data_IF_829487899177
#
_entry.id   IF_829487899177
#
_cell.length_a   1.000
_cell.length_b   1.000
_cell.length_c   1.000
_cell.angle_alpha   90.00
_cell.angle_beta   90.00
_cell.angle_gamma   90.00
#
_symmetry.space_group_name_H-M   'P 1'
#
loop_
_entity.id
_entity.type
_entity.pdbx_description
1 polymer ?
#
# COMPACT_ATOMS: atom_id res chain seq x y z
N UNK A 1 7.21 -19.53 25.98
CA UNK A 1 8.67 -19.14 25.37
C UNK A 1 8.89 -17.63 25.01
N UNK A 2 9.63 -16.85 25.61
CA UNK A 2 9.82 -15.67 25.39
C UNK A 2 9.98 -14.88 24.35
N UNK A 3 10.39 -15.73 23.09
CA UNK A 3 10.66 -15.85 21.75
C UNK A 3 9.26 -15.33 20.74
N UNK A 4 8.04 -16.40 21.29
CA UNK A 4 7.13 -16.63 21.16
C UNK A 4 6.27 -15.20 20.95
N UNK A 5 6.57 -14.56 22.04
CA UNK A 5 5.66 -12.84 22.80
C UNK A 5 5.92 -11.93 22.19
N UNK A 6 8.12 -11.84 21.72
CA UNK A 6 8.61 -10.64 20.89
C UNK A 6 8.24 -11.12 19.56
N UNK A 7 7.87 -12.10 19.13
CA UNK A 7 7.37 -11.97 17.40
C UNK A 7 5.90 -11.62 17.56
N UNK A 8 5.36 -11.63 18.37
CA UNK A 8 3.54 -11.39 18.37
C UNK A 8 3.43 -9.83 18.78
N UNK A 9 4.54 -9.73 19.55
CA UNK A 9 4.28 -7.96 19.60
C UNK A 9 4.87 -7.16 18.45
N UNK A 10 5.58 -7.89 17.38
CA UNK A 10 6.38 -6.92 16.38
C UNK A 10 4.96 -7.23 15.59
N UNK A 11 4.10 -8.51 14.86
CA UNK A 11 3.19 -8.54 14.33
C UNK A 11 2.65 -7.31 14.71
N UNK A 12 1.90 -7.18 16.24
CA UNK A 12 0.72 -5.92 15.97
C UNK A 12 1.72 -4.65 15.73
N UNK A 13 2.41 -4.28 15.42
CA UNK A 13 2.68 -3.12 14.85
C UNK A 13 2.81 -3.01 13.19
N UNK A 14 2.62 -4.66 12.68
CA UNK A 14 3.03 -4.44 10.97
C UNK A 14 1.15 -4.11 10.38
N UNK A 15 0.57 -3.67 11.29
CA UNK A 15 -1.47 -3.53 10.88
C UNK A 15 -1.54 -1.91 10.90
N UNK A 16 -0.69 -1.09 10.72
CA UNK A 16 -0.82 0.42 10.77
C UNK A 16 -1.37 0.06 9.17
N UNK A 17 -2.80 1.31 9.27
CA UNK A 17 -3.13 1.90 8.11
C UNK A 17 -2.37 3.43 7.30
N UNK A 18 -1.61 3.23 6.75
CA UNK A 18 -1.10 4.56 5.71
C UNK A 18 -1.99 5.06 5.29
N UNK A 19 -2.09 6.52 5.65
CA UNK A 19 -2.81 7.47 4.54
C UNK A 19 -1.50 8.25 3.43
N UNK A 20 -1.93 7.73 2.38
CA UNK A 20 -1.04 8.33 1.61
C UNK A 20 -0.90 9.86 1.67
N UNK A 21 0.08 10.42 1.58
CA UNK A 21 0.42 11.80 1.28
C UNK A 21 -0.18 12.61 0.27
N UNK A 22 -0.45 12.15 -0.60
CA UNK A 22 -0.97 12.50 -1.71
C UNK A 22 -2.63 12.76 -2.09
N UNK A 23 -3.42 12.57 -0.71
CA UNK A 23 -4.36 12.57 -0.53
C UNK A 23 -5.28 13.97 -0.80
N UNK A 24 -5.58 14.27 -1.59
CA UNK A 24 -6.51 15.84 -1.62
C UNK A 24 -7.32 16.07 -0.83
N UNK A 25 -7.41 17.00 0.00
CA UNK A 25 -8.90 17.05 1.12
C UNK A 25 -9.95 18.13 0.08
N UNK A 26 -11.00 16.99 0.34
CA UNK A 26 -12.50 17.12 0.00
C UNK A 26 -12.37 16.10 -1.71
N UNK A 27 -11.55 14.83 -1.21
CA UNK A 27 -11.80 13.73 -2.09
C UNK A 27 -12.21 13.24 -0.97
N UNK A 28 -13.90 12.32 -1.12
CA UNK A 28 -14.83 11.39 -0.53
C UNK A 28 -14.25 10.24 -0.93
N UNK A 29 -14.16 10.07 -1.59
CA UNK A 29 -14.36 7.93 -2.34
C UNK A 29 -13.24 7.71 -1.62
N UNK A 30 -13.02 6.86 -0.34
CA UNK A 30 -11.77 6.03 0.16
C UNK A 30 -11.76 4.45 -0.51
N UNK A 31 -10.22 4.45 -0.94
CA UNK A 31 -10.12 2.89 -1.09
C UNK A 31 -8.77 2.23 -0.10
N UNK A 32 -9.12 1.06 0.08
CA UNK A 32 -8.20 0.94 1.09
C UNK A 32 -7.27 -0.55 -0.34
N UNK A 33 -6.48 -0.43 -0.28
CA UNK A 33 -4.91 -0.88 -0.99
C UNK A 33 -4.06 -1.78 0.30
N UNK A 34 -4.17 -3.43 -0.55
CA UNK A 34 -3.10 -4.35 0.46
C UNK A 34 -2.21 -4.70 -0.26
N UNK A 35 -0.74 -4.51 -0.15
CA UNK A 35 0.13 -4.88 -0.28
C UNK A 35 0.93 -6.03 -0.01
N UNK A 36 0.85 -6.96 -0.35
CA UNK A 36 1.51 -8.35 0.31
C UNK A 36 3.07 -8.23 -0.50
N UNK A 37 3.68 -8.31 0.62
CA UNK A 37 5.00 -8.46 0.16
C UNK A 37 6.12 -9.86 0.47
N UNK A 38 5.75 -10.77 -0.39
CA UNK A 38 6.51 -12.42 -0.27
C UNK A 38 7.70 -12.43 0.87
N UNK A 39 7.79 -13.91 1.33
CA UNK A 39 8.83 -14.33 2.38
C UNK A 39 10.16 -14.57 1.90
N UNK A 40 10.07 -14.44 0.06
CA UNK A 40 11.27 -15.43 -0.97
C UNK A 40 12.60 -13.99 -0.11
N UNK A 41 13.30 -14.98 -0.28
CA UNK A 41 14.97 -14.18 -0.66
C UNK A 41 14.63 -13.20 -1.57
N UNK A 42 15.29 -11.63 -0.97
CA UNK A 42 15.18 -10.07 -1.46
C UNK A 42 14.34 -9.96 -2.33
N UNK A 43 12.58 -10.55 -1.52
CA UNK A 43 11.33 -10.38 -2.49
C UNK A 43 11.28 -8.66 -1.25
N UNK A 44 11.64 -8.51 -0.40
CA UNK A 44 11.89 -7.16 -0.06
C UNK A 44 11.95 -5.89 -0.82
N UNK A 45 11.32 -4.52 -1.05
CA UNK A 45 12.22 -3.75 -2.37
C UNK A 45 12.43 -2.26 -1.69
N UNK A 46 13.49 -1.55 -1.92
CA UNK A 46 13.61 -0.15 -1.64
C UNK A 46 13.16 0.65 -2.82
N UNK A 47 12.84 0.34 -4.10
CA UNK A 47 12.12 1.09 -5.06
C UNK A 47 11.30 1.97 -4.33
N UNK A 48 10.53 2.67 -5.72
CA UNK A 48 9.94 3.75 -5.56
C UNK A 48 8.56 2.68 -6.18
N UNK A 49 7.71 2.15 -5.72
CA UNK A 49 6.43 1.85 -6.21
C UNK A 49 5.31 2.45 -6.69
N UNK A 50 4.95 2.73 -7.96
CA UNK A 50 3.82 3.69 -8.23
C UNK A 50 2.76 2.75 -8.35
N UNK A 51 1.48 2.65 -8.09
CA UNK A 51 0.13 2.48 -8.64
C UNK A 51 -0.84 3.27 -8.81
N UNK A 52 -2.21 2.97 -9.96
CA UNK A 52 -3.25 3.33 -10.09
C UNK A 52 -4.29 2.29 -10.17
N UNK A 53 -5.57 2.72 -9.75
CA UNK A 53 -6.41 1.95 -9.81
C UNK A 53 -7.80 2.09 -11.02
N UNK A 54 -8.06 1.26 -11.64
CA UNK A 54 -8.63 1.44 -12.82
C UNK A 54 -10.04 0.53 -12.35
N UNK A 55 -11.76 1.50 -12.77
CA UNK A 55 -12.12 0.98 -12.71
C UNK A 55 -13.29 1.23 -13.53
N UNK A 56 -14.99 0.63 -13.60
CA UNK A 56 -15.70 0.60 -14.77
C UNK A 56 -16.09 2.15 -15.10
N UNK A 57 -15.91 2.81 -14.35
CA UNK A 57 -16.91 4.11 -14.56
C UNK A 57 -15.45 5.10 -14.48
N UNK A 58 -14.48 5.18 -13.29
CA UNK A 58 -13.29 6.15 -13.47
C UNK A 58 -12.06 5.73 -13.29
N UNK A 59 -11.05 6.22 -12.96
CA UNK A 59 -9.87 5.74 -12.62
C UNK A 59 -9.05 6.45 -11.72
N UNK A 60 -8.29 6.35 -10.66
CA UNK A 60 -7.87 6.73 -9.77
C UNK A 60 -6.27 7.80 -10.04
N UNK A 61 -6.27 8.73 -9.39
CA UNK A 61 -4.65 8.94 -9.40
C UNK A 61 -3.87 8.30 -9.22
N UNK A 62 -2.65 8.41 -9.72
CA UNK A 62 -1.24 8.19 -9.70
C UNK A 62 -1.18 7.84 -8.13
N UNK A 63 -0.80 6.65 -7.51
CA UNK A 63 -0.04 7.04 -5.75
C UNK A 63 1.44 6.74 -6.34
N UNK A 64 2.28 6.94 -5.39
CA UNK A 64 3.63 6.48 -4.99
C UNK A 64 3.76 6.17 -3.67
N UNK A 65 4.43 4.71 -3.40
CA UNK A 65 4.43 4.26 -2.49
C UNK A 65 6.00 5.06 -1.94
N UNK A 66 5.91 5.97 -0.93
CA UNK A 66 7.34 6.35 -0.32
C UNK A 66 7.68 6.26 0.64
N UNK A 67 8.74 6.04 1.29
CA UNK A 67 9.47 5.49 2.56
C UNK A 67 8.96 6.45 3.69
N UNK A 68 8.01 7.57 3.61
CA UNK A 68 8.10 8.70 4.38
C UNK A 68 7.14 8.39 5.34
N UNK A 69 6.49 7.33 5.28
CA UNK A 69 5.61 6.48 6.51
C UNK A 69 6.04 5.43 7.42
N UNK A 70 7.27 5.09 6.72
CA UNK A 70 8.28 3.71 7.45
C UNK A 70 8.86 3.17 6.57
N UNK A 71 9.30 1.38 6.87
CA UNK A 71 10.19 0.91 5.85
C UNK A 71 8.87 0.26 4.86
N UNK A 72 8.28 0.75 3.87
CA UNK A 72 7.41 0.48 3.20
C UNK A 72 7.69 -0.86 2.21
N UNK A 73 6.86 -2.06 2.15
CA UNK A 73 7.14 -3.00 1.03
C UNK A 73 8.21 -3.81 1.55
N UNK A 74 8.79 -4.20 2.93
CA UNK A 74 9.50 -4.94 3.26
C UNK A 74 8.77 -6.51 3.38
N UNK A 75 9.86 -7.69 3.10
CA UNK A 75 9.72 -9.06 2.94
C UNK A 75 9.06 -9.40 3.92
N UNK A 76 8.16 -10.05 3.74
CA UNK A 76 7.13 -10.60 4.58
C UNK A 76 5.98 -9.24 5.23
N UNK A 77 5.81 -9.08 4.82
CA UNK A 77 5.13 -8.13 5.63
C UNK A 77 3.75 -7.01 4.62
N UNK A 78 2.62 -7.20 5.36
CA UNK A 78 1.88 -6.60 4.84
C UNK A 78 1.31 -4.75 4.87
N UNK A 79 1.32 -4.40 3.80
CA UNK A 79 1.58 -2.89 3.98
C UNK A 79 -0.07 -2.50 3.44
N UNK A 80 -0.45 -1.59 4.28
CA UNK A 80 -2.40 -1.33 4.27
C UNK A 80 -2.17 -0.08 3.85
N UNK A 81 -2.54 0.88 2.86
CA UNK A 81 -2.72 1.96 2.32
C UNK A 81 -4.21 2.43 2.21
N UNK A 82 -4.27 3.90 2.82
CA UNK A 82 -5.62 4.33 2.18
C UNK A 82 -5.70 5.72 1.70
N UNK A 83 -6.11 5.50 0.03
CA UNK A 83 -6.62 6.56 -0.99
C UNK A 83 -8.04 7.02 -0.70
N UNK A 84 -7.79 8.31 -1.24
CA UNK A 84 -9.53 8.93 -1.73
C UNK A 84 -9.07 9.45 -3.15
N UNK A 85 -10.31 9.24 -3.94
CA UNK A 85 -10.59 9.27 -5.31
C UNK A 85 -11.52 10.60 -5.16
N UNK A 86 -11.31 11.56 -6.06
CA UNK A 86 -12.83 12.70 -5.71
C UNK A 86 -14.04 12.12 -6.68
N UNK A 87 -13.75 11.13 -7.52
CA UNK A 87 -14.86 10.27 -8.24
C UNK A 87 -15.21 8.63 -7.48
N UNK A 88 -16.63 8.07 -7.93
CA UNK A 88 -16.16 7.02 -7.73
C UNK A 88 -15.60 5.66 -8.86
N UNK A 89 -14.82 5.15 -8.72
CA UNK A 89 -14.26 4.11 -9.55
C UNK A 89 -15.19 2.95 -10.18
N UNK A 90 -16.46 2.69 -9.57
CA UNK A 90 -17.32 2.22 -9.81
C UNK A 90 -16.28 0.63 -9.04
N UNK A 91 -16.96 -0.70 -10.25
CA UNK A 91 -16.19 -1.44 -9.86
C UNK A 91 -14.62 -2.00 -10.74
N UNK A 92 -13.94 -2.43 -9.59
CA UNK A 92 -12.47 -2.66 -9.64
C UNK A 92 -12.36 -3.38 -10.58
N UNK A 93 -11.59 -3.22 -12.05
CA UNK A 93 -11.48 -3.60 -13.15
C UNK A 93 -9.68 -4.58 -12.92
N UNK A 94 -9.15 -3.34 -12.94
CA UNK A 94 -7.33 -3.85 -12.92
C UNK A 94 -7.02 -2.71 -12.28
N UNK A 95 -5.68 -3.56 -11.84
CA UNK A 95 -4.36 -2.07 -10.92
C UNK A 95 -3.31 -2.31 -12.00
N UNK A 96 -2.71 -1.02 -12.12
CA UNK A 96 -2.04 -0.63 -12.75
C UNK A 96 -0.46 -0.80 -11.89
N UNK A 97 0.70 -1.19 -11.98
CA UNK A 97 1.69 -1.14 -11.33
C UNK A 97 2.84 -1.37 -11.77
N UNK A 98 4.09 -0.26 -11.35
CA UNK A 98 5.29 0.30 -11.88
C UNK A 98 6.35 0.60 -11.09
N UNK A 99 7.43 -0.36 -11.11
CA UNK A 99 8.19 0.08 -10.10
C UNK A 99 9.56 0.92 -10.52
N UNK A 100 10.11 1.80 -9.60
CA UNK A 100 11.46 2.12 -10.32
C UNK A 100 13.02 1.22 -10.51
N UNK A 101 13.50 0.47 -10.90
CA UNK A 101 14.38 -0.90 -10.71
C UNK A 101 15.79 -0.24 -9.80
N UNK A 102 15.20 0.47 -9.06
CA UNK A 102 16.11 0.59 -7.47
C UNK A 102 16.39 -0.99 -6.76
#
# INVERSE_FOLDING_TARGET
>A
CILLWDLDRRDKKLRTVILLDDNIPGNHYPYLVVFYTSSRLNAGTTAHVGFKLIGSIGTSNIHVLTKTHGNVLKRNSDSWYLLYSAEPLGMVESVHIWHDNQ
#
